data_IF_992201843524
#
_entry.id   IF_992201843524
#
_cell.length_a   1.000
_cell.length_b   1.000
_cell.length_c   1.000
_cell.angle_alpha   90.00
_cell.angle_beta   90.00
_cell.angle_gamma   90.00
#
_symmetry.space_group_name_H-M   'P 1'
#
loop_
_entity.id
_entity.type
_entity.pdbx_description
1 polymer ?
#
# COMPACT_ATOMS: atom_id res chain seq x y z
N UNK A 1 -38.70 -13.83 7.06
CA UNK A 1 -37.88 -12.91 6.32
C UNK A 1 -36.39 -13.04 5.89
N UNK A 2 -36.29 -13.96 4.58
CA UNK A 2 -34.73 -14.02 4.30
C UNK A 2 -34.18 -12.63 4.06
N UNK A 3 -33.50 -12.06 4.85
CA UNK A 3 -33.01 -10.64 4.15
C UNK A 3 -31.92 -11.40 2.76
N UNK A 4 -32.08 -10.59 1.60
CA UNK A 4 -30.90 -11.20 0.11
C UNK A 4 -29.79 -10.69 0.63
N UNK A 5 -28.50 -11.59 0.32
CA UNK A 5 -27.37 -11.46 0.53
C UNK A 5 -27.31 -10.63 -0.52
N UNK A 6 -26.45 -9.15 -0.16
CA UNK A 6 -25.84 -8.46 -1.22
C UNK A 6 -24.90 -9.36 -1.73
N UNK A 7 -24.44 -9.31 -3.25
CA UNK A 7 -23.61 -9.91 -4.14
C UNK A 7 -22.27 -9.33 -2.88
N UNK A 8 -21.40 -10.14 -2.79
CA UNK A 8 -20.10 -9.94 -2.03
C UNK A 8 -19.41 -8.69 -3.07
N UNK A 9 -19.03 -7.46 -2.95
CA UNK A 9 -18.19 -6.34 -3.81
C UNK A 9 -17.16 -7.15 -4.32
N UNK A 10 -16.50 -8.00 -3.42
CA UNK A 10 -15.33 -8.41 -4.59
C UNK A 10 -15.25 -9.20 -5.55
N UNK A 11 -16.60 -9.86 -5.51
CA UNK A 11 -16.64 -10.64 -6.92
C UNK A 11 -16.97 -9.68 -8.23
N UNK A 12 -17.47 -8.55 -7.97
CA UNK A 12 -17.95 -7.30 -9.08
C UNK A 12 -16.54 -6.67 -9.51
N UNK A 13 -15.61 -6.69 -9.06
CA UNK A 13 -14.20 -6.15 -9.46
C UNK A 13 -13.31 -6.48 -10.14
N UNK A 14 -12.83 -6.73 -11.40
CA UNK A 14 -12.30 -7.63 -12.11
C UNK A 14 -10.31 -6.92 -11.92
N UNK A 15 -10.30 -6.58 -10.62
CA UNK A 15 -8.81 -6.13 -10.11
C UNK A 15 -7.74 -7.18 -10.23
N UNK A 16 -6.61 -5.99 -11.19
CA UNK A 16 -5.29 -6.61 -11.21
C UNK A 16 -3.99 -6.13 -10.51
N UNK A 17 -3.80 -7.12 -9.41
CA UNK A 17 -2.85 -6.49 -8.77
C UNK A 17 -1.31 -6.46 -9.24
N UNK A 18 -0.64 -5.81 -9.45
CA UNK A 18 0.96 -5.23 -10.34
C UNK A 18 2.08 -5.19 -9.52
N UNK A 19 3.07 -5.56 -9.28
CA UNK A 19 4.34 -4.68 -8.36
C UNK A 19 5.41 -5.01 -9.59
N UNK A 20 5.61 -4.06 -10.01
CA UNK A 20 7.11 -4.05 -10.26
C UNK A 20 8.31 -4.12 -9.26
N UNK A 21 9.00 -5.09 -10.26
CA UNK A 21 9.87 -6.16 -9.34
C UNK A 21 10.97 -6.86 -10.40
N UNK A 22 11.98 -6.77 -10.33
CA UNK A 22 13.46 -7.69 -11.71
C UNK A 22 13.81 -8.97 -10.66
N UNK A 23 13.71 -8.65 -9.66
CA UNK A 23 14.79 -10.51 -9.40
C UNK A 23 13.77 -10.44 -7.79
N UNK A 24 14.17 -11.75 -6.77
CA UNK A 24 13.99 -12.22 -5.61
C UNK A 24 14.62 -10.66 -4.68
N UNK A 25 13.86 -10.73 -3.80
CA UNK A 25 14.38 -9.22 -2.50
C UNK A 25 13.90 -10.22 -1.21
N UNK A 26 14.38 -9.86 -0.38
CA UNK A 26 13.76 -10.09 1.29
C UNK A 26 12.82 -9.26 1.35
N UNK A 27 12.81 -7.81 1.59
CA UNK A 27 11.94 -6.99 1.84
C UNK A 27 10.39 -7.29 0.20
N UNK A 28 10.69 -7.85 -0.70
CA UNK A 28 9.85 -8.29 -1.38
C UNK A 28 8.88 -9.33 -0.76
N UNK A 29 9.44 -10.54 0.27
CA UNK A 29 9.19 -11.77 0.38
C UNK A 29 8.37 -10.88 1.56
N UNK A 30 8.19 -9.79 2.48
CA UNK A 30 7.75 -9.25 3.60
C UNK A 30 6.59 -8.67 3.00
N UNK A 31 6.92 -7.72 1.83
CA UNK A 31 5.53 -7.04 1.09
C UNK A 31 4.49 -8.13 0.57
N UNK A 32 4.97 -9.55 0.07
CA UNK A 32 4.16 -10.59 -0.63
C UNK A 32 3.80 -11.11 0.78
N UNK A 33 4.49 -11.42 1.78
CA UNK A 33 3.64 -12.75 3.03
C UNK A 33 2.67 -11.66 3.36
N UNK A 34 2.83 -10.24 3.99
CA UNK A 34 1.73 -9.08 3.89
C UNK A 34 0.71 -9.18 3.24
N UNK A 35 0.95 -9.20 2.16
CA UNK A 35 -0.29 -9.23 0.91
C UNK A 35 -1.73 -11.05 1.58
N UNK A 36 -0.58 -11.81 1.14
CA UNK A 36 -1.33 -13.01 1.22
C UNK A 36 -1.86 -13.59 2.41
N UNK A 37 -1.08 -12.99 3.31
CA UNK A 37 -2.05 -13.39 4.85
C UNK A 37 -3.28 -12.39 5.09
N UNK A 38 -3.25 -11.21 3.78
CA UNK A 38 -4.52 -10.62 4.20
C UNK A 38 -5.30 -10.66 3.04
N UNK A 39 -5.09 -11.96 2.08
CA UNK A 39 -6.03 -12.31 1.43
C UNK A 39 -5.88 -11.62 0.12
N UNK A 40 -4.65 -10.88 -0.44
CA UNK A 40 -4.86 -10.32 -1.78
C UNK A 40 -4.23 -11.61 -2.42
N UNK A 41 -5.02 -11.27 -3.52
CA UNK A 41 -4.37 -12.59 -4.93
C UNK A 41 -3.43 -12.35 -4.75
N UNK A 42 -2.49 -13.49 -5.70
CA UNK A 42 -0.94 -13.31 -6.05
C UNK A 42 -0.83 -12.60 -6.84
N UNK A 43 0.46 -11.37 -6.89
CA UNK A 43 0.48 -10.19 -8.16
C UNK A 43 0.96 -10.67 -9.12
N UNK A 44 0.89 -9.75 -10.21
CA UNK A 44 1.60 -9.96 -11.32
C UNK A 44 2.57 -8.84 -11.40
N UNK A 45 4.25 -9.72 -11.50
CA UNK A 45 5.47 -9.29 -11.49
C UNK A 45 5.47 -8.70 -12.78
N UNK A 46 5.35 -7.40 -12.83
CA UNK A 46 5.50 -6.58 -14.35
C UNK A 46 6.91 -6.21 -15.14
N UNK A 47 7.97 -6.70 -14.12
CA UNK A 47 9.62 -6.59 -14.34
C UNK A 47 10.60 -7.82 -14.65
N UNK A 48 9.92 -9.26 -14.26
CA UNK A 48 10.33 -10.27 -13.68
C UNK A 48 11.04 -10.53 -14.47
N UNK A 49 12.60 -10.54 -14.49
CA UNK A 49 13.59 -11.22 -15.47
C UNK A 49 13.81 -10.20 -16.52
N UNK A 50 12.74 -9.11 -17.09
CA UNK A 50 12.48 -8.22 -18.15
C UNK A 50 13.23 -6.85 -17.61
N UNK A 51 13.54 -5.98 -18.80
CA UNK A 51 14.22 -4.76 -18.18
C UNK A 51 13.30 -3.59 -18.58
N UNK A 52 12.34 -3.98 -19.39
CA UNK A 52 10.96 -3.02 -19.43
C UNK A 52 9.28 -4.13 -19.81
N UNK A 53 8.48 -3.64 -19.44
CA UNK A 53 7.02 -4.35 -20.27
C UNK A 53 6.15 -3.51 -19.88
N UNK A 54 5.40 -3.55 -21.02
CA UNK A 54 4.13 -2.60 -21.49
C UNK A 54 2.78 -4.30 -20.74
N UNK A 55 2.04 -3.46 -20.14
CA UNK A 55 0.90 -4.55 -19.92
C UNK A 55 -0.32 -3.11 -20.17
N UNK A 56 -1.11 -3.68 -21.43
CA UNK A 56 -2.23 -3.47 -21.56
C UNK A 56 -3.35 -3.77 -20.80
N UNK A 57 -3.92 -3.18 -19.93
CA UNK A 57 -5.48 -3.49 -19.24
C UNK A 57 -6.56 -3.83 -20.27
N UNK A 58 -7.11 -4.70 -19.71
CA UNK A 58 -8.93 -4.81 -20.68
C UNK A 58 -9.72 -3.54 -20.12
N UNK A 59 -10.69 -3.20 -20.76
CA UNK A 59 -11.81 -2.60 -20.80
C UNK A 59 -12.77 -2.55 -19.46
N UNK A 60 -12.93 -2.21 -18.36
CA UNK A 60 -13.26 -2.55 -17.39
C UNK A 60 -12.56 -3.19 -16.15
N UNK A 61 -11.26 -3.20 -16.27
CA UNK A 61 -10.64 -4.05 -15.74
C UNK A 61 -9.91 -2.67 -14.64
N UNK A 62 -9.37 -2.82 -13.28
CA UNK A 62 -9.28 -2.22 -12.81
C UNK A 62 -7.40 -2.47 -12.05
N UNK A 63 -6.44 -1.93 -12.02
CA UNK A 63 -5.59 -2.17 -11.59
C UNK A 63 -4.51 -1.53 -10.08
N UNK A 64 -4.41 -2.50 -9.10
CA UNK A 64 -3.48 -2.06 -7.96
C UNK A 64 -2.07 -2.12 -8.35
N UNK A 65 -1.50 -0.89 -8.49
CA UNK A 65 -0.22 -1.02 -8.54
C UNK A 65 0.26 -0.36 -7.29
N UNK A 66 1.55 -1.19 -6.85
CA UNK A 66 2.16 -1.13 -5.92
C UNK A 66 3.62 -1.44 -5.69
N UNK A 67 4.72 -0.38 -5.20
CA UNK A 67 6.13 -0.74 -5.15
C UNK A 67 6.40 -2.28 -4.22
N UNK A 68 7.50 -3.02 -4.88
CA UNK A 68 7.68 -4.82 -3.90
C UNK A 68 8.35 -4.48 -3.17
N UNK A 69 9.22 -3.61 -2.15
CA UNK A 69 10.06 -3.70 -1.64
C UNK A 69 9.74 -2.62 0.30
N UNK A 70 8.81 -1.95 0.25
CA UNK A 70 8.62 -0.83 1.18
C UNK A 70 7.24 -1.00 1.61
N UNK A 71 6.31 -1.93 0.91
CA UNK A 71 4.83 -2.02 0.99
C UNK A 71 4.12 -3.09 1.60
N UNK A 72 3.66 -2.57 3.09
CA UNK A 72 2.64 -3.94 3.71
C UNK A 72 1.15 -3.12 3.78
N UNK A 73 0.70 -4.74 3.62
CA UNK A 73 -0.62 -4.76 3.50
C UNK A 73 -1.46 -4.90 5.03
N UNK A 74 -1.95 -4.34 5.50
CA UNK A 74 -2.58 -4.06 7.01
C UNK A 74 -3.85 -5.16 6.47
N UNK A 75 -4.58 -4.71 5.94
CA UNK A 75 -6.39 -4.87 6.01
C UNK A 75 -6.19 -6.17 5.07
N UNK A 76 -7.65 -6.99 5.04
CA UNK A 76 -7.82 -7.50 3.83
C UNK A 76 -8.28 -6.86 2.74
N UNK A 77 -7.83 -7.89 1.56
CA UNK A 77 -7.83 -7.58 0.48
C UNK A 77 -9.61 -6.69 0.14
N UNK A 78 -11.11 -7.48 1.15
CA UNK A 78 -11.90 -6.64 0.73
C UNK A 78 -12.40 -5.67 0.85
N UNK A 79 -11.32 -5.44 2.35
CA UNK A 79 -11.52 -3.95 2.82
C UNK A 79 -11.10 -2.65 2.06
N UNK A 80 -9.79 -3.02 1.15
CA UNK A 80 -9.34 -2.34 0.07
C UNK A 80 -10.58 -2.42 -0.62
N UNK A 81 -10.78 -3.17 -1.35
CA UNK A 81 -12.10 -3.37 -2.59
C UNK A 81 -13.17 -2.33 -2.21
N UNK A 82 -13.79 -2.53 -0.55
CA UNK A 82 -14.82 -1.67 -0.39
C UNK A 82 -14.45 -0.09 -0.18
N UNK A 83 -12.95 0.24 0.29
CA UNK A 83 -12.90 1.79 0.13
C UNK A 83 -12.69 2.57 -1.27
N UNK A 84 -12.38 1.41 -1.91
CA UNK A 84 -11.76 1.58 -3.84
C UNK A 84 -12.96 1.98 -4.31
N UNK A 85 -14.16 1.39 -3.54
CA UNK A 85 -15.28 1.25 -4.32
C UNK A 85 -16.31 2.80 -3.73
N UNK A 86 -16.33 3.00 -2.35
CA UNK A 86 -16.09 4.41 -1.69
C UNK A 86 -16.23 5.67 -2.19
N UNK A 87 -14.50 5.44 -2.17
CA UNK A 87 -13.97 6.54 -2.93
C UNK A 87 -14.48 7.12 -4.17
N UNK A 88 -14.34 6.12 -4.80
CA UNK A 88 -14.75 6.41 -6.49
C UNK A 88 -16.37 6.20 -6.94
N UNK A 89 -17.54 6.01 -5.66
CA UNK A 89 -18.81 6.33 -5.95
C UNK A 89 -19.22 7.24 -6.53
N UNK A 90 -18.76 8.24 -6.02
CA UNK A 90 -19.53 9.93 -6.38
C UNK A 90 -18.86 10.32 -7.49
N UNK A 91 -17.71 9.91 -7.85
CA UNK A 91 -17.01 10.42 -9.27
C UNK A 91 -16.63 9.42 -10.48
N UNK A 92 -17.62 8.66 -10.32
CA UNK A 92 -17.70 7.32 -11.63
C UNK A 92 -16.37 6.65 -11.39
N UNK A 93 -16.90 5.18 -11.47
CA UNK A 93 -15.83 4.04 -11.32
C UNK A 93 -14.59 4.29 -12.67
N UNK A 94 -14.79 4.93 -13.28
CA UNK A 94 -13.23 5.59 -14.23
C UNK A 94 -12.31 6.73 -13.39
N UNK A 95 -11.72 6.07 -12.32
CA UNK A 95 -11.21 7.29 -11.68
C UNK A 95 -9.67 6.33 -11.35
N UNK A 96 -8.71 6.79 -11.32
CA UNK A 96 -7.03 6.57 -10.77
C UNK A 96 -7.19 7.35 -9.34
N UNK A 97 -6.99 6.68 -8.28
CA UNK A 97 -6.98 6.71 -6.78
C UNK A 97 -5.18 7.00 -6.45
N UNK A 98 -4.33 8.33 -6.19
CA UNK A 98 -3.16 8.11 -5.50
C UNK A 98 -3.06 8.09 -4.49
N UNK A 99 -1.88 7.49 -3.92
CA UNK A 99 -1.30 7.94 -2.27
C UNK A 99 -1.56 9.48 -2.35
N UNK A 100 -1.06 10.09 -1.43
CA UNK A 100 -0.96 10.93 -1.01
C UNK A 100 0.60 11.46 -0.27
N UNK A 101 1.10 12.02 -0.24
CA UNK A 101 2.32 12.70 0.42
C UNK A 101 2.58 14.21 0.85
N UNK A 102 3.08 14.09 1.81
CA UNK A 102 3.06 15.41 2.16
C UNK A 102 4.53 16.11 1.44
N UNK A 103 5.31 15.42 0.43
CA UNK A 103 6.08 16.11 -0.34
C UNK A 103 6.05 16.10 -2.03
N UNK A 104 5.97 17.03 -2.55
CA UNK A 104 6.03 16.81 -3.70
C UNK A 104 7.11 16.83 -4.41
N UNK A 105 7.57 15.12 -4.64
CA UNK A 105 8.81 15.42 -5.77
C UNK A 105 8.46 14.28 -6.59
N UNK A 106 9.45 14.42 -7.49
CA UNK A 106 10.80 15.33 -7.40
C UNK A 106 10.00 16.81 -8.13
N UNK A 107 9.08 16.84 -8.85
CA UNK A 107 8.84 18.16 -9.07
C UNK A 107 9.37 19.16 -8.28
N UNK A 108 9.11 19.96 -8.99
CA UNK A 108 9.82 21.56 -8.08
C UNK A 108 8.48 22.03 -7.69
N UNK A 109 8.63 22.53 -6.32
CA UNK A 109 7.16 22.91 -5.75
C UNK A 109 6.16 23.50 -6.58
N UNK A 110 6.48 24.83 -7.49
CA UNK A 110 5.86 25.82 -8.01
C UNK A 110 5.46 25.45 -9.79
N UNK A 111 5.76 23.95 -10.44
CA UNK A 111 5.20 23.27 -11.01
C UNK A 111 3.95 23.17 -11.05
N UNK A 112 3.32 23.03 -12.46
CA UNK A 112 2.09 22.54 -12.77
C UNK A 112 1.63 21.23 -12.16
N UNK A 113 2.43 20.19 -11.79
CA UNK A 113 2.09 18.83 -11.44
C UNK A 113 2.16 19.02 -9.63
N UNK A 114 2.32 20.12 -9.21
CA UNK A 114 2.33 19.94 -7.62
C UNK A 114 1.40 21.27 -7.26
N UNK A 115 1.07 22.72 -8.11
CA UNK A 115 0.41 23.79 -8.08
C UNK A 115 -1.04 23.21 -8.38
N UNK A 116 -0.98 22.11 -9.68
CA UNK A 116 -2.48 22.08 -9.96
C UNK A 116 -3.31 20.89 -9.44
N UNK A 117 -2.49 20.62 -7.99
CA UNK A 117 -3.09 19.02 -7.12
C UNK A 117 -4.42 19.89 -6.77
N UNK A 118 -5.39 19.26 -6.38
CA UNK A 118 -6.69 19.41 -5.94
C UNK A 118 -6.84 19.96 -4.73
N UNK A 119 -6.87 21.28 -3.57
CA UNK A 119 -7.46 21.12 -2.38
C UNK A 119 -7.51 20.12 -1.95
N UNK A 120 -7.02 19.75 -0.64
CA UNK A 120 -6.87 18.32 0.43
C UNK A 120 -8.72 19.05 0.86
N UNK A 121 -9.24 17.74 1.21
CA UNK A 121 -10.94 17.60 2.21
C UNK A 121 -10.80 18.28 3.28
N UNK A 122 -9.38 17.78 3.67
CA UNK A 122 -8.81 18.28 5.25
C UNK A 122 -8.41 19.44 5.44
N UNK A 123 -9.00 20.01 6.72
CA UNK A 123 -8.56 21.75 6.90
C UNK A 123 -6.64 21.14 7.01
N UNK A 124 -6.25 22.95 6.33
CA UNK A 124 -5.32 23.70 6.04
C UNK A 124 -4.39 22.91 7.17
N UNK A 125 -4.47 22.92 7.99
CA UNK A 125 -3.39 22.80 9.12
C UNK A 125 -3.99 21.26 9.98
N UNK A 126 -4.37 20.74 9.52
CA UNK A 126 -5.15 19.71 9.95
C UNK A 126 -3.77 18.43 10.17
N UNK A 127 -2.60 18.47 9.68
CA UNK A 127 -1.10 17.77 10.37
C UNK A 127 -0.39 18.65 10.60
N UNK A 128 -0.94 19.61 11.37
CA UNK A 128 0.05 20.90 12.33
C UNK A 128 -0.03 22.10 11.52
N UNK A 129 0.77 23.69 12.10
CA UNK A 129 1.18 24.31 11.19
C UNK A 129 2.17 24.78 10.26
N UNK A 130 2.57 23.42 10.06
CA UNK A 130 3.39 23.76 8.81
C UNK A 130 3.10 23.22 8.00
N UNK A 131 1.93 22.61 8.00
CA UNK A 131 1.23 21.54 6.57
C UNK A 131 1.25 22.56 5.29
N UNK A 132 1.53 22.27 4.16
CA UNK A 132 1.87 23.26 3.09
C UNK A 132 2.73 24.54 3.38
N UNK A 133 3.41 24.36 4.41
CA UNK A 133 4.14 25.58 4.33
C UNK A 133 5.69 25.01 3.78
N UNK A 134 6.25 25.69 2.40
CA UNK A 134 7.39 25.75 2.10
C UNK A 134 8.76 25.91 3.18
N UNK A 135 8.69 24.28 3.68
CA UNK A 135 9.90 24.47 4.47
C UNK A 135 11.03 23.83 3.05
N UNK A 136 11.66 24.47 3.02
CA UNK A 136 13.05 24.49 2.21
C UNK A 136 13.84 23.03 2.11
N UNK A 137 13.30 22.28 1.77
CA UNK A 137 14.14 20.67 1.54
C UNK A 137 14.94 21.19 -0.07
N UNK A 138 15.95 20.69 0.61
CA UNK A 138 17.48 20.81 -0.11
C UNK A 138 16.83 20.53 -2.03
N UNK A 139 17.36 21.64 -2.90
CA UNK A 139 16.71 21.37 -4.17
C UNK A 139 18.03 20.50 -4.89
N UNK A 140 17.43 19.12 -5.19
CA UNK A 140 17.78 18.26 -6.31
C UNK A 140 18.37 18.85 -7.08
N UNK A 141 19.50 19.37 -7.93
CA UNK A 141 19.83 19.21 -9.12
C UNK A 141 18.83 18.70 -10.32
N UNK A 142 18.48 19.65 -11.43
CA UNK A 142 17.41 19.32 -12.34
C UNK A 142 18.10 18.56 -13.69
N UNK A 143 19.63 17.32 -13.32
CA UNK A 143 20.05 16.72 -13.85
C UNK A 143 18.78 15.40 -13.61
N UNK A 144 18.78 15.11 -15.11
CA UNK A 144 17.85 14.55 -15.53
C UNK A 144 17.30 13.16 -14.22
N UNK A 145 16.45 13.29 -13.34
CA UNK A 145 16.04 12.61 -12.87
C UNK A 145 14.95 11.60 -13.50
N UNK A 146 15.03 10.51 -13.79
CA UNK A 146 14.25 9.63 -14.66
C UNK A 146 13.90 8.80 -13.29
N UNK A 147 12.39 9.10 -13.00
CA UNK A 147 11.27 9.04 -12.02
C UNK A 147 10.05 8.99 -12.47
N UNK A 148 9.46 7.76 -12.13
CA UNK A 148 8.09 7.64 -12.86
C UNK A 148 7.10 8.79 -11.47
N UNK A 149 7.27 9.25 -10.89
CA UNK A 149 6.48 9.88 -9.66
C UNK A 149 6.66 11.14 -10.29
N UNK A 150 7.64 11.95 -11.30
CA UNK A 150 7.75 12.68 -11.76
C UNK A 150 7.12 12.46 -13.34
N UNK A 151 7.11 11.62 -13.67
CA UNK A 151 6.15 11.81 -15.11
C UNK A 151 4.29 11.33 -14.96
N UNK A 152 3.94 10.53 -14.03
CA UNK A 152 2.40 10.45 -13.04
C UNK A 152 2.16 11.98 -12.71
N UNK A 153 2.97 12.48 -11.73
CA UNK A 153 2.57 13.93 -11.58
C UNK A 153 2.12 14.78 -12.41
N UNK A 154 3.40 14.92 -13.65
CA UNK A 154 3.48 15.54 -14.79
C UNK A 154 1.99 15.45 -15.58
N UNK A 155 1.54 14.37 -15.82
CA UNK A 155 0.56 13.50 -16.45
C UNK A 155 -0.85 14.21 -15.44
N UNK A 156 -0.77 13.48 -13.94
CA UNK A 156 -1.84 13.80 -13.34
C UNK A 156 -2.03 15.82 -13.54
N UNK A 157 -1.18 16.56 -13.14
CA UNK A 157 -1.15 17.75 -12.93
C UNK A 157 -1.58 19.04 -14.60
N UNK A 158 -1.71 17.85 -15.69
CA UNK A 158 -2.34 18.05 -16.78
C UNK A 158 -4.06 18.79 -16.59
N UNK A 159 -4.78 17.50 -15.68
CA UNK A 159 -5.99 17.60 -15.61
C UNK A 159 -6.93 16.71 -16.42
N UNK A 160 -5.87 16.06 -17.38
CA UNK A 160 -7.56 15.71 -18.71
C UNK A 160 -7.75 14.67 -18.46
N UNK A 161 -7.39 13.64 -16.90
CA UNK A 161 -7.91 12.44 -17.23
C UNK A 161 -8.16 12.81 -15.46
N UNK A 162 -9.29 11.84 -15.48
CA UNK A 162 -10.10 11.33 -13.92
C UNK A 162 -8.73 10.76 -12.99
N UNK A 163 -8.57 11.35 -12.41
CA UNK A 163 -7.26 11.26 -11.46
C UNK A 163 -7.84 12.11 -10.05
N UNK A 164 -7.41 10.92 -8.51
CA UNK A 164 -7.83 11.97 -7.66
C UNK A 164 -6.58 11.42 -6.66
N UNK A 165 -6.54 12.24 -5.35
CA UNK A 165 -5.48 11.61 -4.38
C UNK A 165 -5.72 11.66 -3.04
N UNK A 166 -5.68 10.17 -2.62
CA UNK A 166 -6.47 9.98 -0.97
C UNK A 166 -5.86 10.93 -0.03
N UNK A 167 -6.55 11.65 0.03
CA UNK A 167 -5.65 13.03 1.59
C UNK A 167 -5.72 12.48 2.68
N UNK A 168 -6.73 11.56 2.89
CA UNK A 168 -7.72 11.28 3.73
C UNK A 168 -6.53 9.83 4.00
N UNK A 169 -5.63 9.12 3.82
CA UNK A 169 -5.43 7.97 3.62
C UNK A 169 -6.44 6.82 3.62
N UNK A 170 -7.21 7.09 3.46
CA UNK A 170 -8.68 5.77 3.66
C UNK A 170 -7.97 4.90 2.91
N UNK A 171 -6.70 4.93 2.10
CA UNK A 171 -6.56 3.42 1.02
C UNK A 171 -4.90 3.08 1.50
N UNK A 172 -4.05 4.23 1.43
CA UNK A 172 -3.00 4.50 1.29
C UNK A 172 -2.40 5.35 2.03
N UNK A 173 -1.53 5.04 3.15
CA UNK A 173 -0.68 5.55 4.17
C UNK A 173 0.61 5.63 3.23
N UNK A 174 1.01 7.12 2.65
CA UNK A 174 2.63 7.23 2.61
C UNK A 174 3.39 7.75 3.70
N UNK A 175 4.79 7.35 3.70
CA UNK A 175 5.48 7.73 5.03
C UNK A 175 6.08 8.90 5.29
N UNK A 176 6.47 9.31 4.10
CA UNK A 176 7.80 10.85 4.30
C UNK A 176 6.86 11.56 4.80
N UNK A 177 7.68 12.28 5.75
CA UNK A 177 7.17 12.79 7.09
C UNK A 177 6.05 12.79 7.70
N UNK A 178 5.23 11.65 7.40
CA UNK A 178 4.39 11.34 8.09
C UNK A 178 3.96 10.06 9.25
N UNK A 179 5.09 9.74 9.28
CA UNK A 179 5.70 9.04 10.57
C UNK A 179 5.09 9.24 12.06
N UNK A 180 4.86 10.30 12.41
CA UNK A 180 4.69 11.10 13.29
C UNK A 180 2.76 11.16 13.65
N UNK A 181 2.02 11.04 11.96
CA UNK A 181 0.40 10.95 11.88
C UNK A 181 0.52 9.61 12.15
N UNK A 182 0.97 8.55 12.37
CA UNK A 182 0.45 7.37 12.94
C UNK A 182 0.40 6.76 14.46
N UNK A 183 -0.62 6.19 14.73
CA UNK A 183 -0.63 5.76 16.19
C UNK A 183 -0.98 3.99 16.33
N UNK A 184 -0.94 3.43 16.89
CA UNK A 184 -1.32 1.99 17.22
C UNK A 184 -2.09 1.99 17.84
N UNK A 185 -2.99 1.45 17.16
CA UNK A 185 -4.85 1.24 18.30
C UNK A 185 -5.08 -0.68 18.59
N UNK A 186 -5.65 -0.22 19.03
CA UNK A 186 -6.19 -2.08 19.67
C UNK A 186 -7.59 -2.13 19.10
N UNK A 187 -8.21 -3.17 18.50
CA UNK A 187 -9.73 -3.36 17.85
C UNK A 187 -10.32 -3.89 19.14
N UNK A 188 -10.21 -3.68 20.02
CA UNK A 188 -11.12 -3.80 21.01
C UNK A 188 -11.42 -2.68 21.79
N UNK A 189 -10.95 -1.47 21.37
CA UNK A 189 -11.94 -0.22 22.20
C UNK A 189 -13.05 -0.24 21.56
N UNK A 190 -14.16 -0.30 20.53
CA UNK A 190 -14.83 -0.46 20.13
C UNK A 190 -15.72 -1.48 20.46
N UNK A 191 -15.26 -2.49 20.56
CA UNK A 191 -16.53 -3.75 20.71
C UNK A 191 -16.33 -4.37 22.04
N UNK A 192 -17.86 -4.79 22.47
CA UNK A 192 -18.14 -5.95 23.57
C UNK A 192 -19.32 -6.89 23.17
N UNK A 193 -18.52 -7.74 23.98
CA UNK A 193 -17.77 -8.36 25.00
C UNK A 193 -15.92 -8.02 24.68
N UNK A 194 -15.00 -7.29 25.12
CA UNK A 194 -13.62 -6.84 25.24
C UNK A 194 -13.15 -8.35 24.47
N UNK A 195 -12.34 -8.15 23.98
CA UNK A 195 -11.56 -10.07 23.04
C UNK A 195 -10.21 -10.29 24.14
N UNK A 196 -9.43 -10.97 24.32
CA UNK A 196 -8.87 -11.61 25.00
C UNK A 196 -7.39 -11.03 24.64
N UNK A 197 -6.49 -10.67 25.54
CA UNK A 197 -4.91 -10.03 25.04
C UNK A 197 -4.54 -10.90 23.49
N UNK A 198 -4.98 -12.08 23.90
CA UNK A 198 -4.40 -12.76 22.61
C UNK A 198 -5.38 -12.67 21.06
N UNK A 199 -6.02 -12.34 21.21
CA UNK A 199 -7.32 -11.86 20.01
C UNK A 199 -7.18 -10.50 19.59
N UNK A 200 -6.70 -9.29 20.49
CA UNK A 200 -6.36 -8.08 20.15
C UNK A 200 -5.95 -8.25 18.55
N UNK A 201 -6.38 -7.14 17.73
CA UNK A 201 -5.42 -7.24 16.38
C UNK A 201 -4.91 -5.82 16.86
N UNK A 202 -3.82 -5.02 16.83
CA UNK A 202 -3.24 -3.96 16.03
C UNK A 202 -3.06 -3.26 14.62
N UNK A 203 -3.81 -2.20 15.04
CA UNK A 203 -3.69 -1.28 13.50
C UNK A 203 -3.29 -0.10 13.50
N UNK A 204 -2.06 -0.24 12.82
CA UNK A 204 -1.63 1.91 12.08
C UNK A 204 -2.86 2.12 11.89
N UNK A 205 -2.86 3.47 12.69
CA UNK A 205 -4.06 4.62 12.01
C UNK A 205 -3.40 6.01 11.98
N UNK A 206 -3.89 6.91 10.77
CA UNK A 206 -3.66 7.46 10.74
C UNK A 206 -4.33 8.79 12.10
N UNK A 207 -3.82 9.58 12.65
CA UNK A 207 -4.32 10.14 14.02
C UNK A 207 -4.97 11.34 13.70
N UNK A 208 -4.88 11.86 12.75
CA UNK A 208 -5.42 13.36 11.81
C UNK A 208 -6.78 12.51 11.67
N UNK A 209 -6.68 11.72 10.23
CA UNK A 209 -7.92 11.94 9.75
C UNK A 209 -8.99 11.18 10.73
N UNK A 210 -8.28 9.83 10.93
CA UNK A 210 -8.92 8.59 11.82
C UNK A 210 -8.78 7.14 11.05
N UNK A 211 -8.16 7.43 9.88
CA UNK A 211 -8.43 6.34 9.01
C UNK A 211 -7.82 5.24 9.09
N UNK A 212 -7.68 4.14 8.68
CA UNK A 212 -7.31 2.84 8.90
C UNK A 212 -6.88 2.55 8.03
N UNK A 213 -5.48 2.41 7.01
CA UNK A 213 -5.34 1.88 5.91
C UNK A 213 -4.86 1.00 5.32
N UNK A 214 -5.87 0.28 4.43
CA UNK A 214 -5.26 -0.94 4.24
C UNK A 214 -3.96 -1.08 3.45
N UNK A 215 -3.06 -0.33 3.37
CA UNK A 215 -1.87 -0.21 2.55
C UNK A 215 -1.11 0.70 3.05
N UNK A 216 0.08 0.32 3.50
CA UNK A 216 1.22 1.25 4.48
C UNK A 216 2.59 0.80 3.10
N UNK A 217 3.12 2.38 2.66
CA UNK A 217 3.93 2.30 2.01
C UNK A 217 5.33 3.47 2.87
N UNK A 218 5.75 2.31 3.46
CA UNK A 218 7.66 3.02 3.60
C UNK A 218 8.06 3.99 3.01
N UNK A 219 7.95 4.90 2.20
CA UNK A 219 8.57 5.41 1.33
C UNK A 219 9.30 6.57 2.31
N UNK A 220 10.24 6.63 1.85
CA UNK A 220 11.81 8.07 2.38
C UNK A 220 12.36 7.15 3.93
N UNK A 221 12.58 7.39 4.68
CA UNK A 221 13.03 7.05 5.96
C UNK A 221 12.67 5.44 6.47
N UNK A 222 13.22 4.46 6.41
CA UNK A 222 12.57 2.95 6.45
C UNK A 222 12.69 2.90 8.36
N UNK A 223 13.49 3.45 9.18
CA UNK A 223 13.66 3.13 10.59
C UNK A 223 11.93 2.34 10.61
N UNK A 224 10.74 3.23 10.49
CA UNK A 224 9.18 2.73 10.86
C UNK A 224 9.21 1.26 10.95
N UNK A 225 9.96 0.32 9.49
CA UNK A 225 9.88 -0.57 8.88
C UNK A 225 9.92 -1.59 9.87
N UNK A 226 11.38 -1.15 11.28
CA UNK A 226 11.92 -1.98 11.80
C UNK A 226 11.04 -2.18 13.42
N UNK A 227 10.79 -0.77 13.12
CA UNK A 227 10.34 -0.85 14.85
C UNK A 227 8.51 -0.88 14.80
N UNK A 228 8.21 -1.02 13.56
CA UNK A 228 6.72 -1.44 13.74
C UNK A 228 6.01 -2.72 13.36
N UNK A 229 7.45 -3.66 12.75
CA UNK A 229 7.00 -4.94 12.33
C UNK A 229 6.30 -5.80 13.48
N UNK A 230 7.00 -5.92 14.41
CA UNK A 230 6.56 -6.79 15.95
C UNK A 230 5.23 -5.97 16.64
N UNK A 231 4.74 -4.78 15.93
CA UNK A 231 3.18 -4.10 16.32
C UNK A 231 2.45 -4.47 15.03
N UNK A 232 2.67 -5.21 14.59
CA UNK A 232 1.78 -5.54 13.23
C UNK A 232 1.08 -6.71 13.45
N UNK A 233 -0.33 -6.59 13.40
CA UNK A 233 -1.24 -8.29 13.74
C UNK A 233 -0.62 -9.52 13.55
N UNK A 234 -0.16 -9.74 12.41
CA UNK A 234 0.65 -11.13 11.77
C UNK A 234 1.52 -11.40 13.13
N UNK A 235 2.93 -10.68 12.91
CA UNK A 235 3.70 -10.40 13.68
C UNK A 235 3.39 -10.96 15.20
N UNK A 236 2.22 -9.68 15.64
CA UNK A 236 1.94 -9.98 17.29
C UNK A 236 1.21 -11.56 17.54
N UNK A 237 0.69 -11.62 16.47
CA UNK A 237 -0.44 -13.30 16.47
C UNK A 237 0.34 -14.23 16.04
N UNK A 238 1.87 -14.29 15.85
CA UNK A 238 3.07 -15.13 15.08
C UNK A 238 2.75 -16.71 15.89
N UNK A 239 2.22 -16.80 17.12
CA UNK A 239 1.54 -18.07 17.76
C UNK A 239 0.48 -18.52 17.79
N UNK A 240 -0.66 -17.46 17.11
CA UNK A 240 -2.34 -18.07 16.87
C UNK A 240 -2.13 -19.14 15.83
N UNK A 241 -3.03 -20.33 16.32
CA UNK A 241 -3.05 -20.92 15.14
C UNK A 241 -3.32 -20.64 14.03
N UNK A 242 -4.35 -19.93 13.81
CA UNK A 242 -4.95 -19.52 12.86
C UNK A 242 -4.02 -18.72 11.95
N UNK A 243 -2.85 -17.80 12.54
CA UNK A 243 -2.08 -17.28 11.60
C UNK A 243 -0.85 -17.84 11.66
N UNK A 244 -0.75 -19.00 12.24
CA UNK A 244 0.44 -20.00 12.15
C UNK A 244 -0.06 -20.94 10.61
N UNK A 245 -1.29 -21.41 10.81
CA UNK A 245 -1.70 -22.35 9.27
C UNK A 245 -1.81 -21.40 8.13
N UNK A 246 -2.04 -20.38 8.59
CA UNK A 246 -1.72 -19.26 6.90
C UNK A 246 -0.54 -19.39 6.77
N UNK A 247 0.08 -18.71 7.40
CA UNK A 247 1.81 -18.72 7.58
C UNK A 247 2.03 -19.82 6.81
N UNK A 248 2.17 -20.81 7.33
CA UNK A 248 2.67 -22.39 6.77
C UNK A 248 2.34 -22.85 5.20
N UNK A 249 0.21 -22.49 4.92
CA UNK A 249 0.01 -22.43 3.59
C UNK A 249 0.79 -21.34 2.81
N UNK A 250 1.02 -20.34 3.12
CA UNK A 250 1.77 -19.32 2.65
C UNK A 250 3.06 -19.57 2.02
N UNK A 251 3.89 -20.22 3.23
CA UNK A 251 5.25 -20.92 2.85
C UNK A 251 5.36 -21.93 1.90
N UNK A 252 4.34 -23.26 1.82
CA UNK A 252 3.85 -24.07 1.08
C UNK A 252 3.64 -24.06 -0.36
N UNK A 253 2.50 -22.93 -0.35
CA UNK A 253 1.84 -22.24 -1.84
C UNK A 253 1.49 -20.94 -2.28
N UNK A 254 2.12 -20.02 -1.80
CA UNK A 254 2.49 -18.81 -1.87
C UNK A 254 2.73 -18.45 -2.97
N UNK A 255 2.84 -18.01 -3.59
CA UNK A 255 3.32 -17.26 -5.43
C UNK A 255 2.86 -15.92 -5.66
N UNK A 256 3.26 -15.37 -7.13
CA UNK A 256 3.01 -14.15 -7.40
C UNK A 256 3.15 -14.79 -9.49
N UNK A 257 2.78 -14.57 -9.77
CA UNK A 257 2.79 -14.60 -11.54
C UNK A 257 3.42 -13.53 -12.65
N UNK A 258 4.14 -13.94 -13.54
CA UNK A 258 4.65 -13.08 -14.13
C UNK A 258 3.69 -12.16 -15.35
N UNK A 259 4.03 -11.58 -16.33
CA UNK A 259 2.90 -10.93 -17.37
C UNK A 259 2.68 -12.00 -18.31
N UNK A 260 3.38 -12.85 -18.34
CA UNK A 260 3.01 -14.51 -19.47
C UNK A 260 2.32 -15.31 -18.83
N UNK A 261 1.70 -14.89 -17.51
CA UNK A 261 0.61 -15.61 -16.86
C UNK A 261 1.36 -17.03 -16.04
N UNK A 262 2.98 -17.01 -16.06
CA UNK A 262 3.61 -18.39 -15.73
C UNK A 262 3.90 -17.65 -14.06
N UNK A 263 3.41 -19.14 -13.71
CA UNK A 263 3.19 -19.03 -12.10
C UNK A 263 5.31 -19.24 -11.77
N UNK A 264 4.85 -18.39 -10.26
CA UNK A 264 6.46 -18.34 -9.62
C UNK A 264 6.18 -18.76 -8.03
N UNK A 265 6.57 -20.04 -7.53
CA UNK A 265 6.60 -20.10 -6.42
C UNK A 265 6.95 -19.15 -5.33
N UNK A 266 6.46 -19.39 -4.34
CA UNK A 266 7.10 -18.42 -2.94
C UNK A 266 8.60 -19.13 -2.54
N UNK A 267 9.08 -20.35 -2.84
CA UNK A 267 10.47 -21.11 -3.00
C UNK A 267 10.80 -20.51 -3.44
N UNK A 268 10.50 -19.80 -5.27
CA UNK A 268 11.56 -19.55 -6.21
C UNK A 268 11.48 -17.94 -6.28
N UNK A 269 11.06 -17.62 -5.38
CA UNK A 269 10.53 -16.07 -5.07
C UNK A 269 11.49 -15.76 -3.87
N UNK A 270 11.75 -16.53 -3.03
CA UNK A 270 11.74 -15.97 -1.13
C UNK A 270 12.77 -17.33 -0.91
N UNK A 271 13.04 -18.43 -1.51
CA UNK A 271 13.95 -19.17 -0.68
C UNK A 271 13.57 -19.97 0.35
N UNK A 272 14.17 -19.68 1.28
CA UNK A 272 13.75 -20.16 2.67
C UNK A 272 13.52 -19.13 3.51
N UNK A 273 13.21 -17.44 3.18
CA UNK A 273 12.87 -16.49 3.70
C UNK A 273 11.77 -16.66 5.21
N UNK A 274 12.26 -16.46 6.43
CA UNK A 274 10.98 -16.90 7.35
C UNK A 274 10.74 -15.27 7.42
N UNK A 275 9.79 -14.24 7.56
CA UNK A 275 9.50 -12.90 7.72
C UNK A 275 9.31 -12.65 9.06
N UNK A 276 9.45 -13.46 9.57
CA UNK A 276 9.10 -13.31 11.57
C UNK A 276 10.37 -13.75 12.35
N UNK A 277 11.66 -14.67 11.31
CA UNK A 277 13.03 -14.59 11.77
C UNK A 277 14.33 -13.37 10.75
N UNK A 278 14.02 -12.18 10.63
CA UNK A 278 14.37 -11.96 9.88
C UNK A 278 16.38 -11.72 9.21
N UNK A 279 16.53 -12.19 8.11
CA UNK A 279 18.34 -11.79 8.31
C UNK A 279 18.34 -10.55 8.88
N UNK A 280 19.80 -10.84 9.65
CA UNK A 280 20.57 -9.55 10.42
C UNK A 280 20.70 -8.89 9.37
N UNK A 281 20.28 -7.40 9.87
CA UNK A 281 19.96 -6.05 8.58
C UNK A 281 21.18 -5.67 8.02
N UNK A 282 22.02 -6.29 7.12
CA UNK A 282 23.11 -5.86 6.17
C UNK A 282 22.64 -4.52 5.45
N UNK A 283 22.83 -3.71 5.70
CA UNK A 283 22.65 -2.27 4.97
C UNK A 283 22.03 -2.65 3.31
N UNK A 284 20.37 -2.17 3.06
CA UNK A 284 20.48 -2.93 1.76
C UNK A 284 21.03 -2.04 0.75
N UNK A 285 22.02 -2.26 -0.16
CA UNK A 285 22.65 -2.22 -1.01
C UNK A 285 21.22 -1.77 -2.31
#
# INVERSE_FOLDING_TARGET
MVVPETPDATESLDLKFLVPLTSSHFNFCRSLYTALINDYPPPTLITWGKARVEKQLRPHQYALIMDGFDVWYQLPYRDLISYFLTVTELNGHNMAVFGADKKCWPNHPDSHACVNVSMPTLPKSAYGPYTDTNQSISQASQASIKSDQLYIAEIFGQQDLNMTVDYQSELFQTMTFSHSDIVFLEDDVFTYPRKSPSQRRMYAVNNISGAVPPVLHFNGPKEAMHNWWPKMLWARMSNDPAVLEKSERIYRSGSACTTDGEFISWHDICSNADVNDPPEYKDAV
#
